data_IF_687444115145
#
_entry.id   IF_687444115145
#
_cell.length_a   1.000
_cell.length_b   1.000
_cell.length_c   1.000
_cell.angle_alpha   90.00
_cell.angle_beta   90.00
_cell.angle_gamma   90.00
#
_symmetry.space_group_name_H-M   'P 1'
#
loop_
_entity.id
_entity.type
_entity.pdbx_description
1 polymer ?
#
# COMPACT_ATOMS: atom_id res chain seq x y z
N UNK A 1 11.93 -5.66 -35.86
CA UNK A 1 12.83 -6.46 -33.93
C UNK A 1 11.31 -7.45 -34.05
N UNK A 2 12.19 -8.38 -33.24
CA UNK A 2 11.54 -9.58 -32.72
C UNK A 2 11.90 -9.41 -30.79
N UNK A 3 10.55 -9.44 -30.22
CA UNK A 3 11.09 -10.00 -28.81
C UNK A 3 10.90 -11.41 -28.43
N UNK A 4 11.40 -11.74 -27.43
CA UNK A 4 11.52 -12.96 -26.73
C UNK A 4 11.75 -12.92 -24.85
N UNK A 5 10.61 -13.41 -24.62
CA UNK A 5 10.59 -13.58 -23.05
C UNK A 5 10.29 -14.70 -22.39
N UNK A 6 11.24 -15.18 -21.78
CA UNK A 6 11.64 -16.42 -21.29
C UNK A 6 11.99 -17.37 -22.55
N UNK A 7 12.22 -16.70 -23.78
CA UNK A 7 12.29 -17.62 -25.50
C UNK A 7 11.21 -17.92 -25.46
N UNK A 8 9.74 -17.55 -25.19
CA UNK A 8 8.76 -17.57 -26.26
C UNK A 8 8.09 -15.71 -26.52
N UNK A 9 7.57 -16.14 -27.65
CA UNK A 9 6.65 -14.79 -28.02
C UNK A 9 5.41 -14.41 -27.46
N UNK A 10 5.64 -13.25 -26.78
CA UNK A 10 4.11 -12.83 -25.91
C UNK A 10 3.61 -11.72 -26.83
N UNK A 11 2.07 -11.16 -26.89
CA UNK A 11 1.32 -10.65 -27.61
C UNK A 11 2.16 -9.07 -27.15
N UNK A 12 2.50 -8.55 -28.33
CA UNK A 12 2.75 -6.94 -28.56
C UNK A 12 1.73 -6.03 -27.76
N UNK A 13 1.68 -5.17 -27.47
CA UNK A 13 0.83 -4.23 -27.65
C UNK A 13 2.04 -2.47 -27.80
N UNK A 14 1.13 -2.42 -28.56
CA UNK A 14 1.59 -0.96 -29.42
C UNK A 14 1.36 0.00 -28.33
N UNK A 15 2.08 0.80 -27.64
CA UNK A 15 2.21 1.78 -26.36
C UNK A 15 1.75 3.20 -26.86
N UNK A 16 2.94 3.56 -27.66
CA UNK A 16 3.29 4.79 -28.07
C UNK A 16 3.76 4.99 -29.92
N UNK A 17 3.51 5.48 -30.68
CA UNK A 17 4.20 5.79 -31.80
C UNK A 17 4.15 7.17 -32.07
N UNK A 18 5.02 8.39 -31.55
CA UNK A 18 5.26 9.76 -32.04
C UNK A 18 6.74 10.15 -32.48
N UNK A 19 7.08 11.13 -32.82
CA UNK A 19 8.20 12.31 -32.91
C UNK A 19 9.15 12.67 -31.84
N UNK A 20 10.45 12.12 -32.05
CA UNK A 20 11.21 12.49 -31.00
C UNK A 20 12.41 13.61 -31.54
N UNK A 21 13.09 14.17 -30.52
CA UNK A 21 13.80 15.15 -30.74
C UNK A 21 14.99 14.28 -29.66
N UNK A 22 16.62 14.32 -30.50
CA UNK A 22 17.58 14.19 -29.95
C UNK A 22 18.62 15.12 -29.76
N UNK A 23 18.87 15.30 -29.10
CA UNK A 23 19.91 16.26 -28.58
C UNK A 23 20.92 15.74 -27.68
N UNK A 24 22.39 16.83 -27.92
CA UNK A 24 23.33 16.18 -27.01
C UNK A 24 23.20 15.81 -25.50
N UNK A 25 21.94 16.16 -24.82
CA UNK A 25 21.45 15.91 -23.58
C UNK A 25 20.29 15.47 -23.27
N UNK A 26 19.30 15.00 -23.76
CA UNK A 26 18.16 14.31 -24.02
C UNK A 26 17.44 13.97 -25.05
N UNK A 27 16.91 12.98 -25.51
CA UNK A 27 16.16 12.55 -26.13
C UNK A 27 13.96 12.60 -25.70
N UNK A 28 13.38 13.42 -26.11
CA UNK A 28 12.30 13.46 -25.73
C UNK A 28 11.12 13.96 -27.27
N UNK A 29 9.51 13.14 -26.34
CA UNK A 29 8.66 13.84 -27.20
C UNK A 29 8.42 14.73 -27.54
N UNK A 30 7.50 15.04 -28.94
CA UNK A 30 7.24 16.18 -29.46
C UNK A 30 5.70 15.95 -29.04
N UNK A 31 5.12 16.68 -27.91
CA UNK A 31 3.61 16.53 -27.32
C UNK A 31 2.80 17.41 -27.99
N UNK A 32 3.46 18.62 -29.06
CA UNK A 32 2.75 20.44 -29.46
C UNK A 32 3.48 19.73 -30.81
N UNK A 33 2.96 19.71 -31.90
CA UNK A 33 2.55 19.61 -33.20
C UNK A 33 4.02 20.83 -33.40
N UNK A 34 4.96 20.71 -34.37
CA UNK A 34 5.85 21.36 -34.61
C UNK A 34 6.91 20.85 -36.05
N UNK A 35 6.89 22.27 -37.16
CA UNK A 35 7.29 21.90 -38.24
C UNK A 35 8.76 20.98 -38.23
N UNK A 36 9.15 20.14 -39.03
CA UNK A 36 10.36 19.26 -38.66
C UNK A 36 10.23 18.73 -40.53
N UNK A 37 11.59 18.63 -40.70
CA UNK A 37 12.19 18.46 -42.17
C UNK A 37 12.23 16.51 -41.97
N UNK A 38 11.66 16.25 -42.77
CA UNK A 38 11.54 14.56 -42.97
C UNK A 38 12.62 13.76 -43.27
N UNK A 39 13.81 14.49 -43.71
CA UNK A 39 15.17 13.86 -43.48
C UNK A 39 15.76 13.67 -42.26
N UNK A 40 15.31 14.43 -41.28
CA UNK A 40 16.04 14.56 -39.77
C UNK A 40 15.25 13.99 -38.62
N UNK A 41 13.66 13.33 -39.35
CA UNK A 41 12.71 13.42 -38.65
C UNK A 41 13.04 11.72 -37.52
N UNK A 42 12.67 11.42 -36.26
CA UNK A 42 12.78 10.32 -35.57
C UNK A 42 11.48 10.19 -35.34
N UNK A 43 11.29 9.03 -35.42
CA UNK A 43 10.16 7.92 -35.00
C UNK A 43 10.63 7.31 -33.46
N UNK A 44 10.21 7.58 -32.40
CA UNK A 44 9.48 6.53 -31.28
C UNK A 44 8.71 5.82 -31.46
N UNK A 45 9.31 4.59 -31.11
CA UNK A 45 7.97 3.43 -31.10
C UNK A 45 8.40 2.79 -29.23
N UNK A 46 7.16 2.85 -28.81
CA UNK A 46 6.70 1.75 -27.69
C UNK A 46 6.67 0.91 -27.70
N UNK A 47 6.49 -0.39 -27.17
CA UNK A 47 6.04 -1.55 -26.98
C UNK A 47 6.01 -2.36 -25.96
N UNK A 48 5.19 -2.41 -25.30
CA UNK A 48 4.96 -3.69 -23.86
C UNK A 48 4.21 -4.72 -24.12
N UNK A 49 5.12 -5.31 -23.14
CA UNK A 49 4.80 -6.84 -23.08
C UNK A 49 4.54 -7.31 -21.88
N UNK A 50 3.19 -7.78 -21.47
CA UNK A 50 2.75 -8.04 -20.15
C UNK A 50 2.86 -9.69 -19.18
N UNK A 51 3.86 -9.82 -18.29
CA UNK A 51 4.07 -11.24 -18.36
C UNK A 51 3.52 -11.17 -16.69
N UNK A 52 3.29 -12.32 -16.16
CA UNK A 52 2.89 -12.78 -14.99
C UNK A 52 3.92 -11.96 -13.28
N UNK A 53 5.19 -12.39 -13.77
CA UNK A 53 5.94 -11.79 -12.85
C UNK A 53 7.27 -11.18 -13.56
N UNK A 54 8.35 -11.11 -13.19
CA UNK A 54 9.74 -10.69 -13.56
C UNK A 54 10.54 -11.94 -14.49
N UNK A 55 10.60 -11.64 -15.52
CA UNK A 55 11.08 -12.93 -16.30
C UNK A 55 12.36 -13.40 -15.91
N UNK A 56 13.07 -14.47 -16.21
CA UNK A 56 14.70 -14.02 -16.37
C UNK A 56 15.27 -13.65 -17.52
N UNK A 57 14.76 -13.70 -18.22
CA UNK A 57 15.70 -13.39 -19.80
C UNK A 57 14.26 -12.71 -21.13
N UNK A 58 14.94 -11.20 -21.58
CA UNK A 58 14.49 -10.89 -22.15
C UNK A 58 15.11 -10.55 -23.36
N UNK A 59 15.03 -11.05 -24.94
CA UNK A 59 15.89 -10.26 -25.94
C UNK A 59 15.15 -9.37 -27.11
N UNK A 60 16.11 -9.05 -27.39
CA UNK A 60 15.36 -8.28 -28.47
C UNK A 60 16.61 -8.38 -29.67
N UNK A 61 15.66 -9.27 -31.08
CA UNK A 61 16.40 -8.98 -32.15
C UNK A 61 16.08 -7.49 -33.25
N UNK A 62 17.36 -6.69 -33.64
CA UNK A 62 17.30 -5.69 -34.08
C UNK A 62 17.97 -6.28 -35.55
N UNK A 63 16.89 -5.78 -36.24
CA UNK A 63 17.16 -6.36 -38.23
C UNK A 63 17.14 -4.72 -38.68
N UNK A 64 17.13 -3.53 -38.14
CA UNK A 64 16.57 -2.24 -38.74
C UNK A 64 18.22 -1.78 -39.23
N UNK A 65 19.13 -2.51 -39.65
CA UNK A 65 20.36 -1.71 -39.48
C UNK A 65 20.69 -1.08 -41.39
N UNK A 66 21.70 -0.74 -41.54
CA UNK A 66 22.05 0.12 -43.16
C UNK A 66 23.50 0.54 -43.26
N UNK A 67 23.80 0.44 -44.26
CA UNK A 67 25.07 0.42 -44.84
C UNK A 67 25.84 1.88 -43.94
N UNK A 68 24.87 2.89 -43.69
CA UNK A 68 25.19 4.06 -42.50
C UNK A 68 25.39 4.05 -41.34
N UNK A 69 24.03 2.92 -40.63
CA UNK A 69 23.97 2.67 -39.30
C UNK A 69 24.41 1.29 -38.99
N UNK A 70 25.44 0.85 -38.66
CA UNK A 70 26.03 -0.58 -38.68
C UNK A 70 26.36 -0.82 -36.80
N UNK A 71 25.84 0.33 -36.26
CA UNK A 71 26.09 0.46 -34.33
C UNK A 71 25.17 1.20 -34.05
N UNK A 72 23.99 0.35 -33.56
CA UNK A 72 23.34 0.86 -32.44
C UNK A 72 22.93 1.07 -31.23
N UNK A 73 22.85 2.31 -30.57
CA UNK A 73 23.32 2.02 -29.23
C UNK A 73 22.08 1.19 -28.44
N UNK A 74 22.56 0.80 -27.36
CA UNK A 74 20.95 0.18 -26.63
C UNK A 74 21.48 -0.24 -25.05
N UNK A 75 20.24 0.43 -24.45
CA UNK A 75 20.35 -0.14 -23.08
C UNK A 75 19.04 -0.90 -22.32
N UNK A 76 19.55 -1.36 -21.16
CA UNK A 76 18.76 -2.69 -20.75
C UNK A 76 18.09 -1.83 -19.36
N UNK A 77 17.19 -1.86 -18.63
CA UNK A 77 17.10 -1.09 -17.14
C UNK A 77 16.49 -2.11 -16.35
N UNK A 78 17.20 -2.17 -15.52
CA UNK A 78 16.05 -2.88 -14.03
C UNK A 78 16.72 -2.12 -12.55
N UNK A 79 15.88 -2.86 -12.20
CA UNK A 79 16.08 -2.16 -10.45
C UNK A 79 17.70 -1.71 -9.61
N UNK A 80 18.72 -2.99 -10.40
CA UNK A 80 20.17 -2.77 -9.86
C UNK A 80 20.66 -1.67 -11.10
N UNK A 81 19.85 -1.30 -11.94
CA UNK A 81 20.52 -0.02 -13.15
C UNK A 81 20.23 -0.20 -14.15
N UNK A 82 20.63 0.66 -15.05
CA UNK A 82 20.82 0.74 -16.74
C UNK A 82 22.05 -0.12 -16.89
N UNK A 83 21.55 -0.82 -17.45
CA UNK A 83 23.01 -1.53 -18.37
C UNK A 83 23.23 -1.30 -20.41
N UNK A 84 24.13 -0.02 -20.01
CA UNK A 84 24.27 0.52 -21.78
C UNK A 84 25.21 -0.70 -21.92
N UNK A 85 24.81 -0.74 -23.89
CA UNK A 85 25.37 -1.69 -24.58
C UNK A 85 25.29 -1.17 -26.11
N UNK A 86 25.41 -1.97 -27.06
CA UNK A 86 24.94 -1.63 -28.70
C UNK A 86 24.56 -3.29 -29.08
N UNK A 87 24.39 -2.67 -30.40
CA UNK A 87 24.23 -4.09 -31.68
C UNK A 87 24.54 -3.27 -32.39
N UNK A 88 25.17 -5.21 -33.49
CA UNK A 88 25.90 -4.54 -34.41
C UNK A 88 24.95 -5.43 -35.71
N UNK A 89 25.37 -5.43 -36.72
CA UNK A 89 25.53 -6.26 -37.64
C UNK A 89 25.83 -8.13 -36.99
N UNK A 90 26.87 -8.42 -36.77
CA UNK A 90 27.39 -9.41 -36.67
C UNK A 90 26.34 -10.13 -34.67
N UNK A 91 26.38 -9.23 -34.05
CA UNK A 91 25.58 -9.00 -32.80
C UNK A 91 24.52 -8.15 -32.53
N UNK A 92 23.46 -8.54 -32.81
CA UNK A 92 22.05 -8.00 -33.32
C UNK A 92 21.41 -7.85 -31.82
N UNK A 93 21.44 -9.11 -31.25
CA UNK A 93 20.47 -9.37 -30.24
C UNK A 93 20.87 -8.70 -29.35
N UNK A 94 19.72 -7.73 -28.46
CA UNK A 94 19.95 -6.76 -27.12
C UNK A 94 19.38 -8.49 -26.03
N UNK A 95 20.34 -8.40 -25.11
CA UNK A 95 20.12 -9.60 -24.10
C UNK A 95 19.72 -9.20 -23.13
N UNK A 96 18.45 -9.06 -21.72
CA UNK A 96 18.58 -8.93 -20.95
C UNK A 96 18.53 -10.10 -20.07
N UNK A 97 19.37 -10.27 -18.81
CA UNK A 97 18.93 -11.08 -18.07
C UNK A 97 19.04 -10.96 -16.38
N UNK A 98 17.90 -11.53 -15.63
CA UNK A 98 17.21 -11.16 -14.56
C UNK A 98 18.62 -11.57 -13.91
N UNK A 99 19.31 -10.67 -12.50
CA UNK A 99 20.40 -11.31 -11.55
C UNK A 99 19.51 -10.87 -10.42
N UNK A 100 18.27 -10.59 -10.15
CA UNK A 100 17.61 -10.02 -8.80
C UNK A 100 17.23 -11.24 -7.91
N UNK A 101 18.57 -11.48 -7.10
CA UNK A 101 17.52 -12.34 -5.92
C UNK A 101 16.71 -11.96 -4.78
N UNK A 102 16.80 -10.78 -4.70
CA UNK A 102 16.08 -10.62 -3.68
C UNK A 102 14.63 -9.46 -3.44
N UNK A 103 14.84 -9.12 -5.15
CA UNK A 103 13.55 -8.22 -5.64
C UNK A 103 12.33 -9.17 -6.00
N UNK A 104 11.44 -8.26 -4.88
CA UNK A 104 9.94 -8.28 -4.87
C UNK A 104 9.13 -7.88 -5.20
N UNK A 105 8.11 -8.21 -6.54
CA UNK A 105 7.23 -7.25 -6.91
C UNK A 105 6.43 -7.06 -5.83
N UNK A 106 6.22 -5.50 -5.58
CA UNK A 106 5.64 -4.71 -4.86
C UNK A 106 4.55 -5.01 -4.55
N UNK A 107 3.52 -5.22 -4.01
CA UNK A 107 2.07 -5.77 -3.40
C UNK A 107 1.51 -5.39 -2.83
N UNK A 108 0.07 -4.74 -2.42
CA UNK A 108 -0.35 -4.07 -1.25
C UNK A 108 -1.18 -5.70 -0.57
N UNK A 109 -0.96 -5.57 0.38
CA UNK A 109 -1.54 -5.84 1.59
C UNK A 109 -2.78 -5.51 2.62
N UNK A 110 -3.58 -6.44 2.65
CA UNK A 110 -4.71 -6.43 3.78
C UNK A 110 -3.65 -6.06 5.29
N UNK A 111 -4.67 -5.23 6.25
CA UNK A 111 -3.66 -5.18 7.56
C UNK A 111 -4.89 -5.23 8.30
N UNK A 112 -4.87 -6.69 9.12
CA UNK A 112 -5.97 -7.20 9.47
C UNK A 112 -6.03 -6.00 11.12
N UNK A 113 -7.41 -6.50 11.57
CA UNK A 113 -7.63 -6.00 13.57
C UNK A 113 -6.97 -6.64 14.08
N UNK A 114 -6.03 -6.57 14.88
CA UNK A 114 -5.92 -7.28 16.22
C UNK A 114 -6.64 -7.72 16.71
N UNK A 115 -6.85 -9.17 16.99
CA UNK A 115 -7.73 -9.54 17.95
C UNK A 115 -7.90 -9.18 19.29
N UNK A 116 -6.89 -8.80 20.03
CA UNK A 116 -6.70 -8.07 20.93
C UNK A 116 -7.23 -6.98 21.25
N UNK A 117 -7.77 -6.11 20.44
CA UNK A 117 -8.50 -5.19 19.91
C UNK A 117 -10.13 -5.22 20.25
N UNK A 118 -10.26 -6.21 19.70
CA UNK A 118 -11.47 -7.19 18.57
C UNK A 118 -12.05 -8.18 19.92
N UNK A 119 -11.71 -8.80 20.46
CA UNK A 119 -11.89 -9.63 21.24
C UNK A 119 -11.46 -9.96 22.80
N UNK A 120 -12.69 -10.73 24.18
CA UNK A 120 -11.99 -10.50 25.25
C UNK A 120 -12.15 -11.73 25.90
N UNK A 121 -11.35 -12.34 26.45
CA UNK A 121 -11.46 -13.75 26.80
C UNK A 121 -12.40 -14.07 28.04
N UNK A 122 -13.59 -14.34 28.34
CA UNK A 122 -14.40 -14.84 29.79
C UNK A 122 -14.00 -15.87 29.74
N UNK A 123 -14.24 -16.15 31.10
CA UNK A 123 -13.76 -17.40 31.86
C UNK A 123 -15.28 -17.73 32.13
N UNK A 124 -15.72 -18.81 30.68
CA UNK A 124 -16.81 -19.47 30.89
C UNK A 124 -16.95 -19.93 32.03
N UNK A 125 -15.94 -20.83 32.48
CA UNK A 125 -16.00 -21.76 33.79
C UNK A 125 -16.51 -20.66 35.05
N UNK A 126 -15.80 -19.89 35.33
CA UNK A 126 -16.38 -19.05 36.74
C UNK A 126 -17.11 -17.98 36.39
N UNK A 127 -18.07 -17.75 34.84
CA UNK A 127 -19.24 -17.04 34.85
C UNK A 127 -20.47 -18.45 35.06
N UNK A 128 -19.87 -19.42 34.83
CA UNK A 128 -21.07 -20.94 34.76
C UNK A 128 -21.31 -20.91 36.70
N UNK A 129 -19.77 -20.79 37.32
CA UNK A 129 -20.35 -20.77 39.09
C UNK A 129 -21.13 -19.78 39.32
N UNK A 130 -20.56 -18.46 38.94
CA UNK A 130 -21.27 -17.34 39.58
C UNK A 130 -23.14 -17.20 39.08
N UNK A 131 -23.49 -18.22 37.89
CA UNK A 131 -24.43 -17.65 38.07
C UNK A 131 -25.18 -18.85 38.70
N UNK A 132 -24.73 -19.80 39.07
CA UNK A 132 -25.52 -20.78 40.08
C UNK A 132 -25.50 -20.28 41.54
N UNK A 133 -24.29 -19.15 41.76
CA UNK A 133 -24.22 -18.97 43.03
C UNK A 133 -25.47 -18.13 43.94
N UNK A 134 -25.69 -17.34 42.23
CA UNK A 134 -26.83 -16.44 42.63
C UNK A 134 -27.79 -17.04 43.14
N UNK A 135 -28.82 -17.32 42.22
CA UNK A 135 -29.99 -18.17 42.51
C UNK A 135 -29.65 -19.34 44.48
N UNK A 136 -28.70 -19.81 44.37
CA UNK A 136 -28.42 -20.32 45.35
C UNK A 136 -28.31 -19.50 46.92
N UNK A 137 -27.49 -18.35 46.60
CA UNK A 137 -27.56 -17.45 47.59
C UNK A 137 -29.05 -16.92 47.86
N UNK A 138 -29.72 -16.33 46.96
CA UNK A 138 -31.23 -15.72 46.96
C UNK A 138 -32.03 -17.24 47.97
N UNK A 139 -31.91 -18.21 47.32
CA UNK A 139 -32.73 -19.23 47.80
C UNK A 139 -32.13 -19.16 49.34
N UNK A 140 -31.20 -19.69 49.94
CA UNK A 140 -30.56 -19.55 51.18
C UNK A 140 -31.18 -18.99 52.47
N UNK A 141 -31.14 -17.14 51.73
CA UNK A 141 -31.67 -15.75 52.25
C UNK A 141 -32.87 -16.17 52.95
N UNK A 142 -34.26 -17.01 51.75
CA UNK A 142 -34.93 -16.79 52.00
C UNK A 142 -35.14 -18.08 52.88
N UNK A 143 -34.29 -19.41 52.77
CA UNK A 143 -34.49 -20.34 54.36
C UNK A 143 -34.32 -19.72 55.66
N UNK A 144 -33.19 -18.80 55.52
CA UNK A 144 -32.91 -18.34 56.82
C UNK A 144 -34.41 -17.69 57.35
N UNK A 145 -35.21 -17.13 56.64
CA UNK A 145 -36.16 -16.28 56.79
C UNK A 145 -37.46 -17.04 57.94
N UNK A 146 -37.39 -18.68 57.16
CA UNK A 146 -38.04 -19.55 57.57
C UNK A 146 -37.60 -20.52 58.82
N UNK A 147 -36.13 -20.20 59.24
CA UNK A 147 -35.89 -21.24 60.32
C UNK A 147 -35.07 -22.77 59.51
N UNK A 148 -34.83 -22.69 58.37
CA UNK A 148 -34.47 -24.31 58.17
C UNK A 148 -32.85 -24.24 57.93
N UNK A 149 -32.36 -24.98 58.32
CA UNK A 149 -31.10 -25.40 58.32
C UNK A 149 -30.38 -25.41 57.19
N UNK A 150 -29.11 -24.51 57.48
CA UNK A 150 -28.21 -23.90 55.99
C UNK A 150 -27.19 -24.38 55.74
N UNK A 151 -26.77 -25.18 56.57
CA UNK A 151 -25.31 -25.44 56.60
C UNK A 151 -25.02 -26.65 55.38
N UNK A 152 -25.91 -27.50 54.19
CA UNK A 152 -25.23 -28.14 53.17
C UNK A 152 -25.18 -26.74 51.86
N UNK A 153 -25.84 -25.61 51.95
CA UNK A 153 -25.88 -24.63 51.25
C UNK A 153 -24.72 -23.66 51.03
N UNK A 154 -24.21 -23.51 52.39
CA UNK A 154 -23.40 -23.00 52.82
C UNK A 154 -21.68 -23.77 52.05
N UNK A 155 -22.19 -25.06 52.63
CA UNK A 155 -21.00 -25.47 51.63
C UNK A 155 -20.82 -25.77 50.18
N UNK A 156 -22.16 -25.93 49.58
CA UNK A 156 -22.37 -25.30 48.54
C UNK A 156 -21.60 -24.04 47.82
N UNK A 157 -21.99 -22.91 48.62
CA UNK A 157 -21.37 -21.59 47.69
C UNK A 157 -19.76 -21.59 48.20
N UNK A 158 -19.56 -22.30 48.98
CA UNK A 158 -18.07 -22.06 49.32
C UNK A 158 -17.30 -22.76 48.04
N UNK A 159 -17.91 -24.05 47.72
CA UNK A 159 -17.29 -24.79 46.69
C UNK A 159 -17.58 -24.25 45.09
N UNK A 160 -18.60 -23.20 45.07
CA UNK A 160 -18.90 -22.68 43.83
C UNK A 160 -17.73 -21.83 43.77
N UNK A 161 -17.37 -21.01 44.97
CA UNK A 161 -16.27 -19.71 45.46
C UNK A 161 -15.20 -20.54 44.76
N UNK A 162 -14.82 -20.84 45.30
CA UNK A 162 -13.85 -22.16 44.73
C UNK A 162 -13.60 -22.58 43.45
N UNK A 163 -14.67 -22.78 42.70
CA UNK A 163 -14.96 -23.44 41.67
C UNK A 163 -14.46 -21.91 40.64
N UNK A 164 -14.96 -20.73 41.32
CA UNK A 164 -14.78 -19.47 40.74
C UNK A 164 -13.13 -18.84 40.68
N UNK A 165 -12.93 -19.14 41.50
CA UNK A 165 -11.19 -18.62 41.58
C UNK A 165 -10.52 -19.69 40.98
N UNK A 166 -10.87 -20.98 40.78
CA UNK A 166 -9.66 -21.90 40.46
C UNK A 166 -9.56 -22.05 38.80
N UNK A 167 -11.32 -22.09 38.22
CA UNK A 167 -11.23 -21.81 36.86
C UNK A 167 -11.15 -20.49 36.27
N UNK A 168 -10.75 -19.64 36.98
CA UNK A 168 -10.61 -18.57 36.41
C UNK A 168 -9.59 -18.03 35.13
N UNK A 169 -8.49 -19.25 35.56
CA UNK A 169 -7.05 -18.83 33.98
C UNK A 169 -7.47 -19.60 33.38
N UNK A 170 -8.90 -21.22 33.21
CA UNK A 170 -8.95 -21.93 32.56
C UNK A 170 -10.06 -21.71 31.71
N UNK A 171 -10.56 -22.47 30.48
CA UNK A 171 -11.55 -22.11 29.56
C UNK A 171 -12.01 -21.03 29.26
N UNK A 172 -11.14 -19.92 28.76
CA UNK A 172 -11.36 -18.45 28.67
C UNK A 172 -11.48 -18.65 26.80
N UNK A 173 -13.30 -18.66 26.79
CA UNK A 173 -13.43 -18.61 25.09
C UNK A 173 -13.13 -16.57 24.54
N UNK A 174 -12.72 -16.85 23.51
CA UNK A 174 -12.88 -15.49 22.64
C UNK A 174 -14.33 -15.06 22.35
N UNK A 175 -14.59 -13.88 22.75
CA UNK A 175 -15.96 -13.50 22.57
C UNK A 175 -15.61 -12.16 21.89
N UNK A 176 -16.52 -11.05 21.32
CA UNK A 176 -16.70 -10.28 20.89
C UNK A 176 -16.75 -9.07 21.69
N UNK A 177 -15.62 -8.03 21.61
CA UNK A 177 -15.33 -7.05 22.65
C UNK A 177 -16.57 -5.88 21.94
N UNK A 178 -17.34 -5.09 22.57
CA UNK A 178 -18.30 -4.06 22.43
C UNK A 178 -16.97 -3.06 22.36
N UNK A 179 -16.76 -2.40 21.30
CA UNK A 179 -16.42 -1.33 20.44
C UNK A 179 -16.03 0.04 21.86
N UNK A 180 -16.78 -0.15 22.61
CA UNK A 180 -16.87 1.29 23.98
C UNK A 180 -15.38 0.92 24.62
N UNK A 181 -15.65 -0.53 24.66
CA UNK A 181 -14.24 -1.08 25.68
C UNK A 181 -12.98 -1.30 25.06
N UNK A 182 -12.85 -1.32 23.71
CA UNK A 182 -11.31 -1.50 23.30
C UNK A 182 -10.49 -0.51 23.56
N UNK A 183 -9.54 -1.00 23.60
CA UNK A 183 -8.32 -0.65 24.45
C UNK A 183 -7.83 0.66 23.09
N UNK A 184 -7.24 1.78 23.65
CA UNK A 184 -6.18 2.42 22.77
C UNK A 184 -5.17 1.69 21.85
N UNK A 185 -5.34 2.09 20.53
CA UNK A 185 -3.73 1.61 20.34
C UNK A 185 -3.08 2.19 20.80
N UNK A 186 -1.81 1.91 20.91
CA UNK A 186 -0.61 2.86 20.68
C UNK A 186 -0.04 3.32 19.76
N UNK A 187 0.83 4.60 19.97
CA UNK A 187 1.05 5.67 19.06
C UNK A 187 1.68 5.45 17.78
N UNK A 188 2.64 4.58 18.03
CA UNK A 188 3.87 4.23 17.30
C UNK A 188 3.35 3.04 16.51
N UNK A 189 2.41 2.09 17.28
CA UNK A 189 1.84 0.67 16.39
C UNK A 189 0.62 1.75 15.28
N UNK A 190 -0.18 2.74 16.20
CA UNK A 190 -1.04 3.64 15.16
C UNK A 190 -0.17 4.61 13.85
N UNK A 191 1.23 5.21 14.13
CA UNK A 191 1.80 5.82 12.83
C UNK A 191 2.63 4.94 12.19
N UNK A 192 2.86 3.55 12.03
CA UNK A 192 3.24 2.40 11.41
C UNK A 192 1.87 1.60 10.77
N UNK A 193 0.62 2.01 11.50
CA UNK A 193 -0.14 1.35 10.52
C UNK A 193 -1.03 2.24 9.48
N UNK A 194 -0.48 3.81 9.56
CA UNK A 194 -1.14 5.03 8.66
C UNK A 194 0.00 4.69 7.56
N UNK A 195 1.33 4.84 7.72
CA UNK A 195 2.54 4.43 7.29
C UNK A 195 2.54 3.20 6.09
N UNK A 196 1.73 2.26 6.73
CA UNK A 196 1.38 1.19 5.86
C UNK A 196 0.47 1.31 4.67
N UNK A 197 -0.91 1.93 5.37
CA UNK A 197 -2.09 2.04 4.30
C UNK A 197 -1.87 3.08 3.19
N UNK A 198 -1.17 4.14 3.57
CA UNK A 198 -0.54 5.30 2.43
C UNK A 198 0.24 4.67 1.53
N UNK A 199 1.28 3.54 1.79
CA UNK A 199 2.19 2.85 1.09
C UNK A 199 1.14 1.85 -0.28
N UNK A 200 -0.18 0.94 0.54
CA UNK A 200 -0.94 0.57 -0.18
C UNK A 200 -1.59 1.03 -1.41
N UNK A 201 -1.99 2.78 -1.05
CA UNK A 201 -2.46 3.60 -1.94
C UNK A 201 -1.90 3.41 -3.35
N UNK A 202 -0.28 4.11 -2.43
CA UNK A 202 0.59 4.39 -3.99
C UNK A 202 0.64 3.14 -4.85
N UNK A 203 0.62 2.16 -4.29
CA UNK A 203 1.16 0.84 -4.91
C UNK A 203 0.26 0.00 -5.56
N UNK A 204 -1.28 0.60 -5.00
CA UNK A 204 -2.50 0.04 -6.27
C UNK A 204 -1.98 1.05 -7.47
N UNK A 205 -1.81 1.72 -7.81
CA UNK A 205 -1.50 2.68 -9.22
C UNK A 205 0.14 1.72 -9.79
N UNK A 206 0.71 0.82 -9.66
CA UNK A 206 1.63 0.21 -10.07
C UNK A 206 0.97 -1.03 -11.01
N UNK A 207 -0.45 -1.42 -10.88
CA UNK A 207 -1.45 -1.72 -11.57
C UNK A 207 -1.78 -1.41 -12.57
N UNK A 208 -1.92 -2.29 -13.76
CA UNK A 208 -2.30 -2.07 -15.37
C UNK A 208 -3.35 -1.19 -15.84
N UNK A 209 -4.14 -2.47 -15.30
CA UNK A 209 -6.18 -2.58 -15.34
C UNK A 209 -6.96 -1.91 -14.75
N UNK A 210 -7.81 -0.87 -14.68
CA UNK A 210 -8.34 -0.16 -13.86
C UNK A 210 -9.32 -0.98 -13.09
N UNK A 211 -10.00 -2.19 -13.16
CA UNK A 211 -10.29 -3.00 -12.07
C UNK A 211 -9.02 -3.24 -11.48
N UNK A 212 -7.92 -4.02 -11.63
CA UNK A 212 -7.12 -3.84 -10.80
C UNK A 212 -6.50 -2.96 -9.90
N UNK A 213 -6.74 -1.78 -10.43
CA UNK A 213 -6.37 -0.43 -9.16
C UNK A 213 -7.27 -0.62 -8.50
N UNK A 214 -8.55 -0.19 -8.83
CA UNK A 214 -9.69 -0.25 -8.13
C UNK A 214 -10.12 -1.19 -6.57
N UNK A 215 -9.88 -2.48 -7.29
CA UNK A 215 -9.65 -3.91 -6.09
C UNK A 215 -8.58 -3.71 -4.92
N UNK A 216 -7.24 -3.21 -5.53
CA UNK A 216 -6.00 -2.87 -4.83
C UNK A 216 -6.20 -1.52 -3.91
N UNK A 217 -6.89 -0.52 -4.26
CA UNK A 217 -7.41 0.42 -3.28
C UNK A 217 -8.72 -0.07 -2.52
N UNK A 218 -9.54 -0.98 -2.70
CA UNK A 218 -10.12 -1.49 -1.96
C UNK A 218 -9.63 -2.51 -0.44
N UNK A 219 -8.62 -2.64 -1.04
CA UNK A 219 -7.87 -3.29 0.48
C UNK A 219 -7.65 -2.46 1.33
N UNK A 220 -7.17 -0.94 1.12
CA UNK A 220 -6.85 0.29 2.25
C UNK A 220 -7.85 1.14 2.35
N UNK A 221 -8.79 1.75 1.39
CA UNK A 221 -9.85 2.41 1.15
C UNK A 221 -11.19 1.78 1.53
N UNK A 222 -11.69 2.60 2.01
CA UNK A 222 -13.73 2.16 2.02
C UNK A 222 -14.77 3.55 1.67
N UNK A 223 -15.81 2.91 1.27
CA UNK A 223 -16.76 4.35 1.06
C UNK A 223 -16.43 4.37 -0.22
N UNK A 224 -17.06 6.36 -0.23
CA UNK A 224 -17.07 7.03 -1.29
C UNK A 224 -15.95 7.33 -1.59
N UNK A 225 -14.58 7.80 -0.38
CA UNK A 225 -13.34 8.36 -0.47
C UNK A 225 -12.43 7.22 -1.62
N UNK A 226 -13.20 6.16 -1.65
CA UNK A 226 -12.25 4.94 -3.05
C UNK A 226 -11.83 5.59 -4.25
N UNK A 227 -13.46 5.78 -5.10
CA UNK A 227 -13.23 6.61 -6.14
C UNK A 227 -12.67 7.72 -6.36
N UNK A 228 -12.78 8.85 -5.08
CA UNK A 228 -11.96 10.31 -5.21
C UNK A 228 -10.51 9.95 -4.87
N UNK A 229 -9.93 9.30 -4.37
CA UNK A 229 -8.67 8.83 -4.15
C UNK A 229 -8.31 8.27 -5.94
N UNK A 230 -9.29 7.35 -6.74
CA UNK A 230 -8.99 7.16 -7.41
C UNK A 230 -8.57 7.97 -8.37
N UNK A 231 -9.75 8.85 -8.73
CA UNK A 231 -9.88 9.90 -9.72
C UNK A 231 -8.39 11.21 -9.39
N UNK A 232 -8.42 11.80 -8.28
CA UNK A 232 -7.36 12.41 -8.00
C UNK A 232 -5.78 11.94 -8.83
N UNK A 233 -5.42 10.72 -8.01
CA UNK A 233 -4.20 9.99 -8.17
C UNK A 233 -4.05 9.97 -10.04
N UNK A 234 -5.62 9.21 -10.46
CA UNK A 234 -5.44 9.17 -11.77
C UNK A 234 -5.18 10.52 -13.05
N UNK A 235 -5.91 11.81 -11.77
CA UNK A 235 -5.57 13.06 -12.59
C UNK A 235 -4.21 13.53 -12.63
N UNK A 236 -3.83 13.06 -11.46
CA UNK A 236 -2.27 13.39 -11.29
C UNK A 236 -1.23 12.84 -12.49
N UNK A 237 -1.79 11.71 -12.70
CA UNK A 237 -1.02 11.03 -13.27
C UNK A 237 -1.20 10.35 -14.93
N UNK A 238 -2.30 11.11 -15.37
CA UNK A 238 -2.43 11.16 -17.08
C UNK A 238 -1.51 12.65 -17.19
N UNK A 239 -1.55 13.44 -16.78
CA UNK A 239 -0.59 14.37 -17.07
C UNK A 239 0.75 14.51 -17.79
N UNK A 240 0.99 12.62 -16.98
CA UNK A 240 2.47 12.39 -16.80
C UNK A 240 2.53 11.41 -17.76
N UNK A 241 1.02 10.81 -18.18
CA UNK A 241 1.06 9.57 -19.72
C UNK A 241 1.03 10.06 -20.96
N UNK A 242 1.02 11.45 -21.24
CA UNK A 242 1.23 11.42 -22.11
C UNK A 242 2.89 10.86 -23.46
N UNK A 243 3.20 10.53 -22.14
CA UNK A 243 4.56 9.46 -22.67
C UNK A 243 4.64 8.09 -22.82
N UNK A 244 3.31 7.53 -22.75
CA UNK A 244 3.57 6.08 -22.52
C UNK A 244 4.01 5.45 -21.66
N UNK A 245 4.66 6.60 -20.78
CA UNK A 245 5.19 5.99 -19.55
C UNK A 245 4.79 6.10 -18.25
N UNK A 246 4.50 4.80 -17.40
CA UNK A 246 3.82 4.70 -16.57
C UNK A 246 4.54 5.42 -15.18
N UNK A 247 3.94 6.50 -14.47
CA UNK A 247 4.58 6.89 -13.08
C UNK A 247 4.49 5.80 -12.24
N UNK A 248 5.68 5.52 -11.47
CA UNK A 248 6.09 4.36 -10.38
C UNK A 248 6.09 5.63 -9.41
N UNK A 249 5.12 4.97 -8.12
CA UNK A 249 5.74 6.33 -6.99
C UNK A 249 6.77 5.00 -6.58
N UNK A 250 8.16 5.97 -6.16
CA UNK A 250 9.62 5.08 -6.01
C UNK A 250 9.17 5.24 -4.26
N UNK A 251 9.06 6.35 -3.05
CA UNK A 251 9.31 6.40 -1.83
C UNK A 251 8.10 7.08 -1.54
N UNK A 252 7.65 6.67 -0.18
CA UNK A 252 6.86 7.37 0.74
C UNK A 252 7.73 8.22 1.71
N UNK A 253 7.51 9.23 2.45
CA UNK A 253 8.30 9.58 3.65
C UNK A 253 7.40 10.45 4.41
N UNK A 254 6.85 9.67 5.78
CA UNK A 254 6.45 10.26 6.74
C UNK A 254 6.96 11.36 7.16
N UNK A 255 7.10 12.59 7.39
CA UNK A 255 7.71 14.12 7.42
C UNK A 255 7.28 14.53 9.50
N UNK A 256 5.82 14.22 9.61
CA UNK A 256 5.18 14.31 10.65
C UNK A 256 3.69 13.75 10.61
N UNK A 257 3.62 13.30 12.12
CA UNK A 257 2.17 12.81 12.09
C UNK A 257 2.36 12.64 13.92
N UNK A 258 0.94 12.96 13.92
CA UNK A 258 0.10 13.15 15.16
C UNK A 258 -1.59 12.27 14.67
N UNK A 259 -1.97 11.41 16.08
CA UNK A 259 -2.86 10.34 15.97
C UNK A 259 -3.61 11.34 17.06
N UNK A 260 -4.94 11.02 16.92
CA UNK A 260 -5.94 11.33 18.02
C UNK A 260 -7.11 10.18 17.90
N UNK A 261 -7.28 9.91 19.34
CA UNK A 261 -8.25 8.76 19.24
C UNK A 261 -9.46 9.34 19.86
N UNK A 262 -10.59 8.87 19.45
CA UNK A 262 -11.79 9.18 19.33
C UNK A 262 -12.87 8.36 20.48
N UNK A 263 -13.42 9.02 21.57
CA UNK A 263 -14.05 8.81 22.71
C UNK A 263 -15.14 8.19 22.48
N UNK A 264 -16.15 8.35 21.27
CA UNK A 264 -17.21 7.86 21.04
C UNK A 264 -16.95 7.09 19.99
N UNK A 265 -16.08 7.09 19.01
CA UNK A 265 -15.51 6.06 18.17
C UNK A 265 -14.14 5.17 18.44
N UNK A 266 -13.81 4.29 20.01
CA UNK A 266 -12.75 4.27 20.21
C UNK A 266 -11.41 3.39 19.39
N UNK A 267 -12.17 2.75 18.19
CA UNK A 267 -11.21 1.94 17.33
C UNK A 267 -11.18 2.83 16.23
N UNK A 268 -11.95 4.34 15.92
CA UNK A 268 -11.42 5.50 15.03
C UNK A 268 -9.98 5.82 15.66
N UNK A 269 -9.56 6.02 14.30
CA UNK A 269 -8.74 6.85 14.45
C UNK A 269 -8.30 8.20 13.48
N UNK A 270 -8.27 9.59 13.66
CA UNK A 270 -7.82 10.44 13.02
C UNK A 270 -6.55 10.81 13.54
N UNK A 271 -5.89 11.02 12.50
CA UNK A 271 -4.25 11.38 12.03
C UNK A 271 -4.32 12.94 11.27
N UNK A 272 -3.19 13.44 11.88
CA UNK A 272 -3.07 14.24 11.11
C UNK A 272 -1.50 14.39 10.28
N UNK A 273 -0.98 14.41 9.18
CA UNK A 273 -0.02 13.66 8.74
C UNK A 273 0.54 15.11 7.88
N UNK A 274 1.58 14.85 7.74
CA UNK A 274 2.32 15.13 6.78
C UNK A 274 3.21 14.39 6.08
N UNK A 275 3.37 14.42 5.03
CA UNK A 275 4.11 12.84 4.10
C UNK A 275 4.46 14.11 2.74
N UNK A 276 5.70 13.15 1.80
CA UNK A 276 6.05 13.30 0.91
C UNK A 276 6.15 12.12 -0.20
N UNK A 277 5.50 12.43 -1.14
CA UNK A 277 5.43 10.84 -1.87
C UNK A 277 6.31 11.10 -3.47
N UNK A 278 6.79 10.39 -3.59
CA UNK A 278 8.11 10.56 -4.84
C UNK A 278 7.55 9.31 -6.09
N UNK A 279 7.14 10.19 -7.06
CA UNK A 279 6.54 9.66 -8.24
C UNK A 279 8.16 9.66 -9.49
N UNK A 280 8.16 8.59 -10.24
CA UNK A 280 8.97 8.43 -11.12
C UNK A 280 7.90 7.85 -12.64
N UNK A 281 8.66 8.91 -13.70
CA UNK A 281 8.10 8.70 -14.99
C UNK A 281 9.61 8.57 -15.80
N UNK A 282 9.34 7.06 -16.17
CA UNK A 282 10.43 6.92 -17.46
C UNK A 282 10.28 7.08 -18.26
N UNK A 283 11.09 7.84 -19.09
CA UNK A 283 11.04 8.17 -21.05
C UNK A 283 11.98 7.93 -21.71
N UNK A 284 11.67 8.07 -22.65
CA UNK A 284 13.05 7.70 -23.21
C UNK A 284 14.35 8.38 -23.22
N UNK A 285 15.52 7.32 -22.86
CA UNK A 285 16.45 8.22 -22.60
C UNK A 285 16.68 8.96 -20.79
N UNK A 286 15.71 8.78 -19.90
CA UNK A 286 15.86 9.64 -18.94
C UNK A 286 14.56 9.87 -18.30
N UNK A 287 14.64 10.00 -16.72
CA UNK A 287 13.33 9.58 -15.26
C UNK A 287 13.27 11.10 -14.99
N UNK A 288 11.86 11.46 -15.35
CA UNK A 288 11.60 12.73 -14.52
C UNK A 288 11.40 11.81 -12.86
N UNK A 289 11.89 12.92 -12.12
CA UNK A 289 11.08 12.76 -10.23
C UNK A 289 9.88 13.84 -10.57
N UNK A 290 9.11 13.54 -9.35
CA UNK A 290 8.59 14.85 -9.05
C UNK A 290 8.50 14.00 -7.36
N UNK A 291 8.81 15.31 -6.46
CA UNK A 291 8.06 14.86 -5.11
C UNK A 291 7.36 15.91 -4.79
N UNK A 292 6.29 15.23 -4.22
CA UNK A 292 4.83 16.09 -3.77
C UNK A 292 4.85 16.12 -2.22
N UNK A 293 4.26 17.04 -1.55
CA UNK A 293 4.37 16.84 0.13
C UNK A 293 2.87 17.22 -0.13
N UNK A 294 2.25 16.61 0.88
CA UNK A 294 0.82 16.53 1.38
C UNK A 294 0.79 16.77 2.95
N UNK A 295 -0.50 17.60 3.09
CA UNK A 295 -0.84 17.73 4.51
C UNK A 295 -2.33 17.28 4.44
N UNK A 296 -2.62 16.45 5.37
CA UNK A 296 -3.87 16.46 5.66
C UNK A 296 -4.66 15.79 7.04
N UNK A 297 -5.73 15.91 7.30
CA UNK A 297 -6.65 14.83 8.09
C UNK A 297 -6.99 13.11 7.58
N UNK A 298 -6.83 12.33 8.09
CA UNK A 298 -7.13 11.11 7.50
C UNK A 298 -7.80 10.06 8.90
N UNK A 299 -8.71 9.73 8.28
CA UNK A 299 -9.72 8.61 9.03
C UNK A 299 -9.18 7.33 9.03
N UNK A 300 -9.13 6.48 9.93
CA UNK A 300 -8.71 4.98 9.65
C UNK A 300 -10.07 4.57 10.58
N UNK A 301 -10.23 3.73 10.18
CA UNK A 301 -11.16 2.72 10.73
C UNK A 301 -11.02 1.67 10.59
N UNK A 302 -11.45 0.33 11.37
CA UNK A 302 -11.47 -0.88 10.65
C UNK A 302 -13.08 -1.57 9.97
N UNK A 303 -13.21 -1.90 9.07
CA UNK A 303 -14.33 -2.07 8.30
C UNK A 303 -13.83 -3.59 8.05
N UNK A 304 -14.90 -4.52 8.70
CA UNK A 304 -14.74 -5.98 8.60
C UNK A 304 -13.69 -6.48 8.79
N UNK A 305 -13.13 -6.44 9.75
CA UNK A 305 -11.81 -6.89 10.52
C UNK A 305 -11.08 -6.43 9.78
N UNK A 306 -10.44 -5.41 8.74
CA UNK A 306 -9.42 -4.81 8.21
C UNK A 306 -9.08 -3.37 8.57
N UNK A 307 -8.11 -2.92 8.73
CA UNK A 307 -7.99 -1.14 8.76
C UNK A 307 -8.07 -0.73 7.30
N UNK A 308 -8.89 0.07 7.62
CA UNK A 308 -9.25 1.37 6.09
C UNK A 308 -8.82 2.65 6.20
N UNK A 309 -8.52 3.10 5.56
CA UNK A 309 -8.95 4.65 5.17
C UNK A 309 -10.46 5.02 5.29
N UNK A 310 -10.73 5.47 5.84
CA UNK A 310 -12.33 6.40 5.41
C UNK A 310 -12.65 7.69 5.20
N UNK A 311 -11.75 8.30 6.03
CA UNK A 311 -11.88 9.42 5.20
C UNK A 311 -10.26 10.19 5.26
N UNK A 312 -10.30 11.42 3.94
CA UNK A 312 -9.28 12.31 3.72
C UNK A 312 -9.78 13.60 3.24
N UNK A 313 -9.21 14.69 4.41
CA UNK A 313 -9.30 15.76 4.59
C UNK A 313 -7.96 16.42 4.10
N UNK A 314 -7.60 16.41 2.10
CA UNK A 314 -6.24 17.11 2.02
C UNK A 314 -6.65 18.51 2.38
N UNK A 315 -5.59 19.66 3.09
CA UNK A 315 -5.33 20.76 3.60
C UNK A 315 -4.25 21.19 2.66
N UNK A 316 -3.26 20.64 2.21
CA UNK A 316 -2.08 21.27 1.69
C UNK A 316 -1.87 19.97 1.03
N UNK A 317 -1.31 20.51 -0.56
CA UNK A 317 -0.54 20.25 -1.47
C UNK A 317 0.53 20.91 -2.35
N UNK A 318 1.65 20.52 -2.41
CA UNK A 318 2.95 20.96 -2.51
C UNK A 318 4.01 20.60 -3.27
N UNK A 319 4.15 20.73 -4.39
CA UNK A 319 5.18 20.70 -5.51
C UNK A 319 6.80 21.04 -5.07
N UNK A 320 7.44 20.09 -4.71
CA UNK A 320 8.89 20.35 -3.86
C UNK A 320 9.96 19.96 -5.14
N UNK A 321 11.24 20.34 -4.92
CA UNK A 321 12.10 19.88 -5.47
C UNK A 321 12.58 18.27 -5.11
N UNK A 322 12.89 17.25 -5.75
CA UNK A 322 13.06 16.27 -5.27
C UNK A 322 15.08 15.61 -5.20
N UNK A 323 15.54 17.04 -5.25
CA UNK A 323 16.77 17.27 -5.29
C UNK A 323 17.12 18.37 -3.92
N UNK A 324 16.07 18.87 -3.86
CA UNK A 324 16.61 20.04 -2.78
C UNK A 324 16.60 19.73 -1.47
N UNK A 325 17.87 20.46 -0.64
CA UNK A 325 18.14 19.91 0.65
C UNK A 325 17.03 20.35 1.72
N UNK A 326 16.40 19.35 2.53
CA UNK A 326 15.32 19.49 3.60
C UNK A 326 15.64 20.21 4.33
N UNK A 327 15.77 21.30 4.97
CA UNK A 327 15.81 22.49 5.72
C UNK A 327 15.24 21.71 7.12
N UNK A 328 15.85 21.00 8.15
CA UNK A 328 15.46 20.72 9.18
C UNK A 328 14.48 21.21 9.78
N UNK A 329 13.14 20.93 10.71
CA UNK A 329 12.68 21.35 11.12
C UNK A 329 12.88 22.50 12.35
N UNK A 330 12.47 23.82 11.87
CA UNK A 330 12.73 24.89 12.90
C UNK A 330 12.37 24.10 14.65
N UNK A 331 13.32 23.76 15.07
CA UNK A 331 13.29 23.94 16.83
C UNK A 331 12.52 24.70 17.40
N UNK A 332 11.08 24.68 17.70
CA UNK A 332 10.49 25.80 18.61
C UNK A 332 11.60 26.45 19.44
N UNK A 333 12.30 26.99 19.75
CA UNK A 333 12.75 28.38 21.00
C UNK A 333 11.96 27.83 22.22
N UNK A 334 11.65 27.60 23.16
CA UNK A 334 10.90 28.26 23.96
C UNK A 334 11.22 29.77 24.69
#
# INVERSE_FOLDING_TARGET
SKVLIDGKKLRPILDRVSFVKYTMTRTYFIDKPERMLLNTAMIGVIVTYITKGIPQEVTVDWDLFSDKIRKVPATAVDPAGPFPSYVTPDDHVLTWTNFLKTYKIPTVAEISVDDSLTKIGVPLGSSLCLIILIPLLWHTGKRRKHGGKIRLQIGFAVLLVAGCVLLYPFFRVPVARPAVLAPKIADDKAKALLGNLLKNIYRAFDFREEDDVYDRLATSVHGDLLPDIYLQNRKSMVVTQAGGAQGKVKDIDILDVSVRHLDDRPLALVFHSKWTAMGSVGHWGHIHTRKNQYDANITVEPVEGVWKITGLELLEEKRIDPYGKQKPPKTREQ
#
